data_IF_265262838940
#
_entry.id   IF_265262838940
#
_cell.length_a   1.000
_cell.length_b   1.000
_cell.length_c   1.000
_cell.angle_alpha   90.00
_cell.angle_beta   90.00
_cell.angle_gamma   90.00
#
_symmetry.space_group_name_H-M   'P 1'
#
loop_
_entity.id
_entity.type
_entity.pdbx_description
1 polymer ?
#
# COMPACT_ATOMS: atom_id res chain seq x y z
N UNK A 1 -14.22 44.05 -24.40
CA UNK A 1 -15.09 44.28 -22.74
C UNK A 1 -14.65 42.79 -22.75
N UNK A 2 -13.46 43.01 -21.33
CA UNK A 2 -12.76 41.69 -21.03
C UNK A 2 -13.49 40.90 -19.40
N UNK A 3 -13.81 39.78 -20.01
CA UNK A 3 -14.98 39.12 -19.55
C UNK A 3 -14.54 38.73 -18.43
N UNK A 4 -13.42 38.60 -18.04
CA UNK A 4 -12.85 37.92 -16.44
C UNK A 4 -12.62 39.78 -15.91
N UNK A 5 -13.14 40.71 -16.32
CA UNK A 5 -13.07 41.81 -15.20
C UNK A 5 -14.88 41.84 -14.60
N UNK A 6 -15.87 41.38 -15.37
CA UNK A 6 -16.95 41.21 -14.97
C UNK A 6 -16.86 39.83 -13.85
N UNK A 7 -16.38 38.39 -14.61
CA UNK A 7 -16.71 37.69 -13.63
C UNK A 7 -15.97 37.96 -12.10
N UNK A 8 -14.74 38.70 -12.03
CA UNK A 8 -14.29 39.24 -11.40
C UNK A 8 -15.07 40.31 -10.19
N UNK A 9 -15.62 40.59 -10.56
CA UNK A 9 -16.75 41.81 -10.39
C UNK A 9 -18.06 41.51 -9.21
N UNK A 10 -18.25 40.10 -9.80
CA UNK A 10 -19.46 39.15 -9.55
C UNK A 10 -18.88 38.33 -8.08
N UNK A 11 -17.75 37.72 -8.45
CA UNK A 11 -17.04 36.90 -7.61
C UNK A 11 -16.80 37.84 -6.20
N UNK A 12 -16.24 38.70 -6.43
CA UNK A 12 -15.82 40.39 -5.25
C UNK A 12 -17.36 40.93 -4.22
N UNK A 13 -18.30 40.63 -5.19
CA UNK A 13 -20.03 41.23 -4.82
C UNK A 13 -20.45 40.38 -3.83
N UNK A 14 -20.32 38.58 -3.99
CA UNK A 14 -20.61 37.39 -3.41
C UNK A 14 -20.04 37.61 -2.04
N UNK A 15 -18.42 37.47 -2.42
CA UNK A 15 -17.73 37.34 -1.17
C UNK A 15 -17.63 38.22 -0.25
N UNK A 16 -17.83 39.39 -0.66
CA UNK A 16 -18.31 40.60 -0.03
C UNK A 16 -19.85 40.52 0.80
N UNK A 17 -21.11 39.65 0.20
CA UNK A 17 -22.18 39.45 0.80
C UNK A 17 -21.76 38.43 1.82
N UNK A 18 -21.25 37.06 1.80
CA UNK A 18 -20.53 36.03 2.30
C UNK A 18 -20.27 36.50 3.71
N UNK A 19 -19.16 37.29 3.67
CA UNK A 19 -17.92 37.85 4.92
C UNK A 19 -19.25 38.97 5.98
N UNK A 20 -20.31 39.40 5.27
CA UNK A 20 -21.19 39.96 6.13
C UNK A 20 -22.19 39.52 7.26
N UNK A 21 -22.08 38.19 6.75
CA UNK A 21 -22.50 37.43 7.60
C UNK A 21 -21.54 36.89 8.43
N UNK A 22 -21.66 36.78 9.87
CA UNK A 22 -20.77 36.52 11.11
C UNK A 22 -20.72 34.87 10.54
N UNK A 23 -22.03 34.52 10.99
CA UNK A 23 -22.39 32.73 10.97
C UNK A 23 -21.82 31.57 9.46
N UNK A 24 -21.92 32.18 8.68
CA UNK A 24 -20.87 31.87 7.56
C UNK A 24 -19.68 32.41 7.51
N UNK A 25 -19.50 33.52 7.56
CA UNK A 25 -17.88 33.39 8.01
C UNK A 25 -16.87 32.27 9.21
N UNK A 26 -18.00 32.10 9.64
CA UNK A 26 -17.04 31.23 11.08
C UNK A 26 -17.28 29.81 10.46
N UNK A 27 -18.43 29.49 10.05
CA UNK A 27 -18.30 27.95 9.32
C UNK A 27 -17.57 27.62 8.50
N UNK A 28 -17.40 28.60 7.08
CA UNK A 28 -16.25 28.16 6.40
C UNK A 28 -14.94 28.81 6.96
N UNK A 29 -14.55 29.34 8.04
CA UNK A 29 -13.16 29.08 8.52
C UNK A 29 -13.24 27.86 9.37
N UNK A 30 -14.02 27.33 9.95
CA UNK A 30 -14.27 26.48 10.93
C UNK A 30 -13.93 25.12 9.93
N UNK A 31 -14.69 24.87 8.79
CA UNK A 31 -14.78 23.86 7.78
C UNK A 31 -13.32 23.56 7.32
N UNK A 32 -12.14 24.85 6.88
CA UNK A 32 -11.37 25.18 6.32
C UNK A 32 -10.30 24.43 7.56
N UNK A 33 -10.63 24.68 8.69
CA UNK A 33 -9.27 24.31 9.73
C UNK A 33 -9.83 22.81 10.17
N UNK A 34 -11.16 22.34 10.15
CA UNK A 34 -11.73 21.06 10.25
C UNK A 34 -10.60 20.12 9.08
N UNK A 35 -10.62 20.90 7.98
CA UNK A 35 -10.21 20.19 6.64
C UNK A 35 -8.89 20.14 6.71
N UNK A 36 -8.04 20.86 6.88
CA UNK A 36 -6.82 21.10 7.46
C UNK A 36 -6.46 19.67 9.11
N UNK A 37 -6.98 20.12 10.11
CA UNK A 37 -7.15 18.79 11.06
C UNK A 37 -7.26 17.65 10.50
N UNK A 38 -7.89 17.15 9.30
CA UNK A 38 -8.67 16.41 9.26
C UNK A 38 -7.32 15.34 8.26
N UNK A 39 -6.57 15.78 7.46
CA UNK A 39 -5.39 16.04 6.96
C UNK A 39 -3.87 15.71 7.74
N UNK A 40 -4.01 16.19 8.91
CA UNK A 40 -3.12 16.39 9.72
C UNK A 40 -3.12 14.62 10.64
N UNK A 41 -4.61 14.79 11.01
CA UNK A 41 -5.14 13.07 11.68
C UNK A 41 -4.41 12.34 10.51
N UNK A 42 -4.77 12.21 9.01
CA UNK A 42 -4.64 11.00 8.18
C UNK A 42 -3.51 10.79 8.73
N UNK A 43 -3.08 9.52 8.83
CA UNK A 43 -1.61 8.78 8.45
C UNK A 43 -1.13 8.86 7.03
N UNK A 44 0.34 9.35 6.72
CA UNK A 44 1.08 9.90 5.71
C UNK A 44 1.57 8.42 5.22
N UNK A 45 1.17 7.45 6.15
CA UNK A 45 1.62 5.55 5.54
C UNK A 45 0.56 4.97 4.63
N UNK A 46 0.34 4.42 3.47
CA UNK A 46 -0.57 4.10 2.89
C UNK A 46 0.79 2.58 2.83
N UNK A 47 0.14 1.84 3.56
CA UNK A 47 0.98 0.07 3.46
C UNK A 47 0.95 -0.58 2.10
N UNK A 48 1.57 0.33 1.12
CA UNK A 48 1.37 -0.35 -0.04
C UNK A 48 2.50 -1.48 -0.49
N UNK A 49 3.44 -1.76 0.84
CA UNK A 49 4.41 -3.48 0.49
C UNK A 49 3.83 -4.37 0.80
N UNK A 50 3.59 -5.42 -0.20
CA UNK A 50 3.44 -6.29 -0.05
C UNK A 50 3.87 -7.58 0.33
N UNK A 51 4.31 -8.00 1.76
CA UNK A 51 5.62 -8.60 2.33
C UNK A 51 5.32 -10.40 1.83
N UNK A 52 5.70 -10.83 1.20
CA UNK A 52 6.02 -11.96 0.51
C UNK A 52 7.17 -13.30 1.80
N UNK A 53 7.09 -14.11 1.67
CA UNK A 53 7.91 -14.78 2.63
C UNK A 53 7.90 -15.85 1.15
N UNK A 54 9.32 -16.55 1.17
CA UNK A 54 9.75 -17.43 0.36
C UNK A 54 10.78 -18.61 0.65
N UNK A 55 10.55 -19.94 0.54
CA UNK A 55 11.07 -21.07 0.99
C UNK A 55 11.35 -21.88 -0.56
N UNK A 56 12.89 -22.01 -0.19
CA UNK A 56 13.18 -23.16 -1.53
C UNK A 56 14.90 -23.30 -1.53
N UNK A 57 15.05 -24.62 -1.81
CA UNK A 57 16.68 -24.82 -2.53
C UNK A 57 16.79 -23.53 -3.19
N UNK A 58 17.97 -22.81 -2.63
CA UNK A 58 18.72 -21.95 -3.98
C UNK A 58 18.00 -20.68 -4.18
N UNK A 59 16.52 -20.36 -3.84
CA UNK A 59 15.73 -19.07 -4.41
C UNK A 59 16.28 -18.26 -3.23
N UNK A 60 16.49 -18.07 -2.18
CA UNK A 60 16.97 -17.26 -0.83
C UNK A 60 18.17 -16.13 -1.83
N UNK A 61 19.39 -16.60 -2.69
CA UNK A 61 19.72 -16.07 -3.28
C UNK A 61 19.36 -15.47 -4.56
N UNK A 62 18.48 -15.71 -5.11
CA UNK A 62 17.71 -15.23 -6.39
C UNK A 62 16.87 -14.24 -5.11
N UNK A 63 16.45 -13.95 -3.80
CA UNK A 63 15.52 -13.26 -3.39
C UNK A 63 16.91 -12.02 -2.77
N UNK A 64 17.72 -12.11 -2.07
CA UNK A 64 18.87 -11.65 -1.94
C UNK A 64 19.25 -10.52 -3.26
N UNK A 65 19.30 -10.94 -4.78
CA UNK A 65 19.74 -10.29 -6.02
C UNK A 65 18.23 -9.33 -6.25
N UNK A 66 17.19 -9.82 -6.14
CA UNK A 66 16.01 -9.25 -6.45
C UNK A 66 16.42 -7.80 -5.88
N UNK A 67 16.81 -7.89 -3.90
CA UNK A 67 16.58 -6.78 -3.31
C UNK A 67 15.02 -6.36 -2.82
N UNK A 68 15.04 -5.20 -2.00
CA UNK A 68 13.56 -4.62 -1.93
C UNK A 68 13.07 -3.64 -2.96
N UNK A 69 11.82 -4.25 -3.42
CA UNK A 69 11.35 -3.34 -4.87
C UNK A 69 10.47 -2.36 -4.61
N UNK A 70 10.01 -1.18 -4.95
CA UNK A 70 8.95 -0.50 -4.48
C UNK A 70 7.81 -1.20 -4.49
N UNK A 71 7.17 -1.47 -2.96
CA UNK A 71 5.93 -2.04 -3.23
C UNK A 71 5.81 -4.04 -2.79
N UNK A 72 7.20 -4.44 -3.12
CA UNK A 72 7.47 -5.67 -2.69
C UNK A 72 8.44 -6.00 -1.68
N UNK A 73 8.23 -6.85 -0.56
CA UNK A 73 9.68 -7.04 0.01
C UNK A 73 9.18 -8.63 0.42
N UNK A 74 10.55 -8.91 -0.24
CA UNK A 74 10.91 -10.60 -0.10
C UNK A 74 11.67 -10.94 1.15
N UNK A 75 11.27 -11.64 2.22
CA UNK A 75 12.09 -12.83 3.23
C UNK A 75 11.80 -13.80 2.67
N UNK A 76 12.89 -14.39 2.78
CA UNK A 76 13.54 -15.61 2.30
C UNK A 76 13.41 -16.38 4.04
N UNK A 77 13.06 -17.53 3.98
CA UNK A 77 13.01 -18.70 5.21
C UNK A 77 13.84 -20.23 4.93
N UNK A 78 14.26 -20.82 5.48
CA UNK A 78 15.19 -21.76 5.43
C UNK A 78 14.18 -22.40 5.64
N UNK A 79 13.34 -23.38 6.08
CA UNK A 79 12.45 -24.27 6.25
C UNK A 79 10.55 -23.82 5.94
N UNK A 80 10.24 -25.15 5.17
CA UNK A 80 8.88 -24.69 5.08
C UNK A 80 7.66 -24.58 6.18
N UNK A 81 8.22 -24.77 7.27
CA UNK A 81 7.48 -25.21 8.73
C UNK A 81 7.65 -24.17 9.22
N UNK A 82 8.80 -23.30 9.06
CA UNK A 82 8.72 -22.00 9.98
C UNK A 82 8.20 -20.91 8.70
N UNK A 83 8.09 -20.85 7.22
CA UNK A 83 7.67 -20.34 6.64
C UNK A 83 5.62 -20.61 7.04
N UNK A 84 5.23 -21.51 6.74
CA UNK A 84 4.22 -21.68 7.26
C UNK A 84 3.44 -20.99 8.35
N UNK A 85 4.43 -20.92 9.41
CA UNK A 85 3.93 -20.73 10.82
C UNK A 85 3.82 -18.59 10.67
N UNK A 86 5.02 -18.41 10.18
CA UNK A 86 4.73 -17.08 10.09
C UNK A 86 4.15 -16.64 9.05
N UNK A 87 3.42 -17.40 8.02
CA UNK A 87 2.47 -16.79 7.21
C UNK A 87 1.09 -16.91 8.35
N UNK A 88 1.06 -17.57 8.86
CA UNK A 88 -0.56 -18.19 10.11
C UNK A 88 -0.46 -16.97 10.77
N UNK A 89 0.47 -16.41 11.77
CA UNK A 89 0.51 -15.41 12.65
C UNK A 89 0.29 -14.23 12.10
N UNK A 90 0.64 -14.20 10.73
CA UNK A 90 0.82 -13.04 10.43
C UNK A 90 1.95 -12.09 10.50
N UNK A 91 3.43 -12.85 11.00
CA UNK A 91 4.59 -12.17 11.59
C UNK A 91 4.91 -11.25 10.26
N UNK A 92 5.57 -9.88 10.85
CA UNK A 92 6.06 -8.51 10.03
C UNK A 92 5.00 -8.55 8.97
N UNK A 93 3.27 -8.65 8.96
CA UNK A 93 2.37 -8.64 8.26
C UNK A 93 2.82 -9.50 6.61
N UNK A 94 3.16 -10.35 6.85
CA UNK A 94 3.02 -11.61 5.64
C UNK A 94 1.66 -11.18 5.00
N UNK A 95 1.89 -10.79 3.51
CA UNK A 95 0.52 -11.27 2.75
C UNK A 95 0.24 -12.72 2.56
N UNK A 96 1.56 -13.35 2.30
CA UNK A 96 1.84 -14.71 2.06
C UNK A 96 2.97 -15.42 1.82
N UNK A 97 3.03 -17.02 1.71
CA UNK A 97 4.56 -17.52 1.76
C UNK A 97 4.01 -18.42 0.36
N UNK A 98 5.22 -18.77 -0.50
CA UNK A 98 5.54 -19.39 -1.33
C UNK A 98 6.36 -20.38 -1.14
N UNK A 99 6.27 -21.85 -1.16
CA UNK A 99 7.01 -22.96 -0.95
C UNK A 99 7.46 -23.56 -2.10
N UNK A 100 8.41 -23.51 -2.52
CA UNK A 100 9.27 -24.17 -3.85
C UNK A 100 9.63 -25.30 -3.20
N UNK A 101 9.64 -26.31 -4.10
CA UNK A 101 10.15 -27.67 -3.97
C UNK A 101 11.67 -27.78 -3.97
N UNK A 102 12.76 -28.79 -4.03
CA UNK A 102 13.80 -28.48 -3.94
C UNK A 102 14.36 -28.66 -5.32
N UNK A 103 13.76 -29.53 -6.24
CA UNK A 103 13.93 -29.71 -7.66
C UNK A 103 13.77 -28.69 -8.82
N UNK A 104 12.84 -27.36 -8.00
CA UNK A 104 11.95 -26.76 -8.93
C UNK A 104 12.96 -25.93 -9.83
N UNK A 105 14.13 -25.27 -9.49
CA UNK A 105 15.43 -24.80 -10.61
C UNK A 105 15.61 -25.81 -11.46
N UNK A 106 15.91 -27.09 -11.02
CA UNK A 106 16.68 -28.39 -11.77
C UNK A 106 15.26 -28.54 -12.99
N UNK A 107 14.07 -29.00 -12.45
CA UNK A 107 13.16 -29.29 -13.34
C UNK A 107 12.42 -27.70 -14.74
N UNK A 108 12.69 -26.76 -14.01
CA UNK A 108 12.73 -25.69 -14.41
C UNK A 108 13.39 -25.45 -16.01
N UNK A 109 14.94 -25.35 -15.58
CA UNK A 109 15.72 -25.27 -16.28
C UNK A 109 15.86 -26.32 -17.54
N UNK A 110 15.06 -27.82 -16.89
CA UNK A 110 14.89 -29.03 -18.04
C UNK A 110 13.68 -28.93 -18.79
N UNK A 111 12.95 -27.42 -18.54
CA UNK A 111 11.76 -27.42 -19.24
C UNK A 111 10.21 -28.00 -18.81
N UNK A 112 10.64 -28.47 -17.62
CA UNK A 112 9.84 -30.10 -16.98
C UNK A 112 8.70 -28.87 -15.75
N UNK A 113 7.39 -29.12 -16.26
CA UNK A 113 6.21 -28.64 -15.20
C UNK A 113 6.95 -29.05 -13.92
N UNK A 114 6.20 -27.86 -12.91
CA UNK A 114 6.62 -28.53 -11.17
C UNK A 114 5.53 -27.26 -10.78
N UNK A 115 5.25 -27.95 -9.61
CA UNK A 115 3.93 -27.51 -8.62
C UNK A 115 4.55 -26.40 -7.29
N UNK A 116 4.01 -25.29 -7.33
CA UNK A 116 4.60 -24.54 -6.19
C UNK A 116 3.61 -24.68 -5.20
N UNK A 117 3.78 -24.82 -3.49
CA UNK A 117 2.75 -24.38 -2.98
C UNK A 117 2.60 -22.90 -2.15
N UNK A 118 1.46 -22.26 -2.36
CA UNK A 118 1.59 -20.91 -1.77
C UNK A 118 0.52 -21.29 -0.43
N UNK A 119 0.98 -20.26 0.76
CA UNK A 119 0.64 -20.56 2.20
C UNK A 119 -0.43 -18.79 1.91
N UNK A 120 -1.72 -19.06 1.91
CA UNK A 120 -2.41 -17.91 2.26
C UNK A 120 -3.10 -17.79 3.52
N UNK A 121 -3.00 -16.90 4.56
CA UNK A 121 -3.81 -16.54 6.24
C UNK A 121 -5.38 -16.64 5.53
N UNK A 122 -5.73 -17.18 6.86
CA UNK A 122 -7.32 -17.26 7.07
C UNK A 122 -7.98 -15.59 6.70
N UNK A 123 -8.73 -15.35 5.54
CA UNK A 123 -9.19 -14.25 5.61
C UNK A 123 -8.80 -13.47 4.83
N UNK A 124 -8.06 -14.01 4.03
CA UNK A 124 -7.36 -13.33 2.86
C UNK A 124 -8.62 -12.66 1.84
N UNK A 125 -9.61 -11.39 1.22
CA UNK A 125 -10.43 -11.71 0.68
C UNK A 125 -10.64 -12.29 -0.82
#
# INVERSE_FOLDING_TARGET
MNRGRIIWAIVRKDVAQMSRDRFFVFITILGLVAYVALFWELPDTVDETIRLGVHGTGIGMLVAQLGDQEGLALTSFETSEALQTAVEEKQDKLAAGIDFPDDFLSAIAAGRQTTVRVFVPAGTP
#
